data_IF_772087719970
#
_entry.id   IF_772087719970
#
_cell.length_a   1.000
_cell.length_b   1.000
_cell.length_c   1.000
_cell.angle_alpha   90.00
_cell.angle_beta   90.00
_cell.angle_gamma   90.00
#
_symmetry.space_group_name_H-M   'P 1'
#
loop_
_entity.id
_entity.type
_entity.pdbx_description
1 polymer ?
2 non-polymer ?
3 non-polymer ?
4 water ?
#
# COMPACT_ATOMS: atom_id res chain seq x y z
N UNK A 13 -21.51 9.07 12.87
CA UNK A 13 -21.37 7.68 12.46
C UNK A 13 -20.42 7.57 11.29
N UNK A 14 -20.27 8.66 10.55
CA UNK A 14 -19.29 8.70 9.49
C UNK A 14 -17.88 8.54 10.06
N UNK A 15 -17.01 7.97 9.26
CA UNK A 15 -15.61 7.84 9.59
C UNK A 15 -15.00 9.20 9.94
N UNK A 16 -14.17 9.23 10.98
CA UNK A 16 -13.41 10.41 11.34
C UNK A 16 -11.97 10.22 10.86
N UNK A 17 -11.50 10.99 9.89
CA UNK A 17 -10.13 10.81 9.40
C UNK A 17 -9.11 11.05 10.50
N UNK A 18 -8.16 10.13 10.67
CA UNK A 18 -7.04 10.34 11.60
C UNK A 18 -6.25 11.58 11.23
N UNK A 19 -5.45 12.11 12.16
CA UNK A 19 -4.55 13.22 11.81
C UNK A 19 -3.52 12.79 10.76
N UNK A 20 -3.01 13.77 10.01
CA UNK A 20 -2.06 13.47 8.95
C UNK A 20 -0.67 13.15 9.50
N UNK A 21 0.00 12.20 8.85
CA UNK A 21 1.38 11.84 9.17
C UNK A 21 2.33 12.89 8.60
N UNK A 22 3.61 12.92 9.01
CA UNK A 22 4.52 13.95 8.52
C UNK A 22 4.78 13.78 7.03
N UNK A 23 4.86 14.91 6.33
CA UNK A 23 5.30 14.95 4.95
C UNK A 23 6.58 15.77 4.90
N UNK A 24 7.60 15.23 4.24
CA UNK A 24 8.88 15.91 4.07
C UNK A 24 9.10 16.23 2.61
N UNK A 25 9.72 17.38 2.35
CA UNK A 25 10.03 17.82 0.99
C UNK A 25 11.52 18.15 0.98
N UNK A 26 12.38 17.14 0.90
CA UNK A 26 13.83 17.39 0.99
C UNK A 26 14.33 18.29 -0.12
N UNK A 27 15.36 19.06 0.21
CA UNK A 27 16.12 19.78 -0.80
C UNK A 27 16.92 18.78 -1.63
N UNK A 28 17.50 19.27 -2.72
CA UNK A 28 18.40 18.42 -3.51
C UNK A 28 19.55 17.91 -2.66
N UNK A 29 20.09 18.76 -1.78
CA UNK A 29 21.18 18.35 -0.91
C UNK A 29 20.73 17.25 0.05
N UNK A 30 19.57 17.43 0.69
CA UNK A 30 19.06 16.39 1.59
C UNK A 30 18.74 15.10 0.86
N UNK A 31 18.42 15.18 -0.42
CA UNK A 31 17.93 14.06 -1.21
C UNK A 31 19.04 13.15 -1.76
N UNK A 32 20.32 13.38 -1.40
CA UNK A 32 21.38 12.59 -2.03
C UNK A 32 21.39 11.15 -1.54
N UNK A 33 21.11 10.92 -0.26
CA UNK A 33 21.22 9.58 0.31
C UNK A 33 19.97 9.25 1.11
N UNK A 34 19.19 8.24 0.72
CA UNK A 34 17.96 7.92 1.46
C UNK A 34 18.19 7.48 2.90
N UNK A 35 19.20 6.65 3.16
CA UNK A 35 19.41 6.18 4.52
C UNK A 35 19.83 7.31 5.45
N UNK A 36 20.67 8.24 4.97
CA UNK A 36 21.00 9.40 5.78
C UNK A 36 19.76 10.24 6.05
N UNK A 37 18.92 10.44 5.03
CA UNK A 37 17.72 11.24 5.22
C UNK A 37 16.76 10.59 6.19
N UNK A 38 16.55 9.28 6.05
CA UNK A 38 15.61 8.60 6.94
C UNK A 38 16.13 8.60 8.37
N UNK A 39 17.44 8.45 8.54
CA UNK A 39 18.03 8.56 9.87
C UNK A 39 17.83 9.92 10.49
N UNK A 40 17.83 10.98 9.68
CA UNK A 40 17.70 12.32 10.24
C UNK A 40 16.27 12.63 10.66
N UNK A 41 15.28 12.19 9.89
CA UNK A 41 13.87 12.44 10.22
C UNK A 41 13.32 11.47 11.25
N UNK A 42 14.09 10.43 11.60
CA UNK A 42 13.60 9.39 12.50
C UNK A 42 13.02 9.91 13.81
N UNK A 43 13.60 10.91 14.49
CA UNK A 43 13.04 11.32 15.78
C UNK A 43 11.57 11.74 15.70
N UNK A 44 11.14 12.26 14.55
CA UNK A 44 9.73 12.60 14.37
C UNK A 44 8.96 11.42 13.79
N UNK A 45 9.48 10.84 12.69
CA UNK A 45 8.71 9.87 11.93
C UNK A 45 8.49 8.57 12.70
N UNK A 46 9.44 8.18 13.54
CA UNK A 46 9.18 6.96 14.29
C UNK A 46 8.11 7.16 15.35
N UNK A 47 7.75 8.40 15.67
CA UNK A 47 6.63 8.66 16.55
C UNK A 47 5.28 8.63 15.83
N UNK A 48 5.28 8.57 14.49
CA UNK A 48 4.03 8.44 13.74
C UNK A 48 3.92 7.12 12.99
N UNK A 49 4.98 6.32 12.97
CA UNK A 49 4.95 5.01 12.32
C UNK A 49 5.18 5.07 10.81
N UNK A 50 4.50 6.00 10.14
CA UNK A 50 4.69 6.20 8.71
C UNK A 50 4.99 7.68 8.46
N UNK A 51 5.63 7.94 7.32
CA UNK A 51 5.78 9.30 6.82
C UNK A 51 5.79 9.29 5.31
N UNK A 52 5.61 10.46 4.71
CA UNK A 52 5.57 10.61 3.27
C UNK A 52 6.74 11.51 2.85
N UNK A 53 7.39 11.16 1.74
CA UNK A 53 8.52 11.94 1.22
C UNK A 53 8.22 12.31 -0.22
N UNK A 54 8.18 13.63 -0.50
CA UNK A 54 8.02 14.18 -1.83
C UNK A 54 9.39 14.50 -2.42
N UNK A 55 9.82 13.82 -3.47
CA UNK A 55 11.11 14.13 -4.09
C UNK A 55 11.10 15.52 -4.69
N UNK A 56 12.26 16.10 -4.98
CA UNK A 56 12.30 17.39 -5.70
C UNK A 56 11.49 17.30 -6.98
N UNK A 57 10.92 18.45 -7.37
CA UNK A 57 9.98 18.50 -8.49
C UNK A 57 10.56 17.89 -9.77
N UNK A 58 11.85 18.13 -10.02
CA UNK A 58 12.48 17.66 -11.24
C UNK A 58 12.88 16.18 -11.20
N UNK A 59 12.74 15.51 -10.06
CA UNK A 59 13.09 14.08 -9.98
C UNK A 59 11.89 13.28 -10.48
N UNK A 60 11.98 12.79 -11.71
CA UNK A 60 10.87 12.12 -12.39
C UNK A 60 11.38 10.90 -13.15
N UNK A 61 11.47 9.75 -12.48
CA UNK A 61 11.94 8.53 -13.15
C UNK A 61 10.94 8.09 -14.21
N UNK A 62 11.42 7.70 -15.38
CA UNK A 62 10.50 7.16 -16.39
C UNK A 62 10.00 5.79 -15.98
N UNK A 63 8.79 5.47 -16.41
CA UNK A 63 8.20 4.19 -16.05
C UNK A 63 8.77 3.12 -16.98
N UNK A 64 9.41 2.11 -16.39
CA UNK A 64 10.23 1.20 -17.18
C UNK A 64 9.62 -0.19 -17.35
N UNK A 65 8.44 -0.45 -16.80
CA UNK A 65 7.81 -1.74 -17.01
C UNK A 65 7.38 -1.89 -18.47
N UNK A 66 7.53 -3.11 -18.99
CA UNK A 66 7.10 -3.47 -20.35
C UNK A 66 5.59 -3.62 -20.34
N UNK A 67 4.88 -2.53 -20.62
CA UNK A 67 3.44 -2.47 -20.42
C UNK A 67 2.70 -3.36 -21.41
N UNK A 68 3.16 -3.40 -22.67
CA UNK A 68 2.49 -4.22 -23.67
C UNK A 68 2.40 -5.67 -23.23
N UNK A 69 3.50 -6.21 -22.71
CA UNK A 69 3.56 -7.60 -22.29
C UNK A 69 3.15 -7.80 -20.83
N UNK A 70 2.76 -6.75 -20.13
CA UNK A 70 2.42 -6.89 -18.71
C UNK A 70 1.06 -7.55 -18.59
N UNK A 71 1.05 -8.83 -18.25
CA UNK A 71 -0.19 -9.59 -18.07
C UNK A 71 -0.20 -10.20 -16.68
N UNK A 72 -1.38 -10.25 -16.07
CA UNK A 72 -1.48 -10.76 -14.71
C UNK A 72 -2.94 -11.13 -14.43
N UNK A 73 -3.12 -12.02 -13.47
CA UNK A 73 -4.46 -12.43 -13.05
C UNK A 73 -4.69 -11.86 -11.66
N UNK A 74 -5.54 -10.86 -11.51
CA UNK A 74 -5.75 -10.28 -10.18
C UNK A 74 -6.47 -11.28 -9.29
N UNK A 75 -6.47 -10.97 -8.00
CA UNK A 75 -7.29 -11.73 -7.07
C UNK A 75 -8.47 -10.88 -6.63
N UNK A 76 -9.50 -11.55 -6.22
CA UNK A 76 -10.77 -10.95 -5.86
C UNK A 76 -10.77 -10.64 -4.37
N UNK A 77 -11.37 -9.51 -4.00
CA UNK A 77 -11.49 -9.09 -2.61
C UNK A 77 -12.92 -8.67 -2.33
N UNK A 78 -13.56 -9.30 -1.35
CA UNK A 78 -14.88 -8.91 -0.89
C UNK A 78 -14.71 -8.02 0.33
N UNK A 79 -15.18 -6.78 0.24
CA UNK A 79 -14.86 -5.78 1.26
C UNK A 79 -15.35 -6.19 2.64
N UNK A 80 -16.52 -6.83 2.72
CA UNK A 80 -17.15 -7.12 4.00
C UNK A 80 -17.03 -8.60 4.40
N UNK A 81 -15.97 -9.29 3.96
CA UNK A 81 -15.90 -10.74 4.19
C UNK A 81 -15.93 -11.08 5.68
N UNK A 82 -15.26 -10.28 6.51
CA UNK A 82 -15.23 -10.58 7.95
C UNK A 82 -16.61 -10.40 8.57
N UNK A 83 -17.20 -9.22 8.41
CA UNK A 83 -18.53 -8.97 8.98
C UNK A 83 -19.56 -9.96 8.45
N UNK A 84 -19.40 -10.42 7.21
CA UNK A 84 -20.33 -11.41 6.65
C UNK A 84 -20.26 -12.74 7.39
N UNK A 85 -19.17 -13.00 8.09
CA UNK A 85 -18.94 -14.22 8.84
C UNK A 85 -19.74 -14.27 10.14
N UNK A 86 -20.40 -13.17 10.50
CA UNK A 86 -21.38 -13.14 11.58
C UNK A 86 -22.39 -14.28 11.47
N UNK A 90 -24.47 -20.56 6.65
CA UNK A 90 -23.61 -20.98 5.54
C UNK A 90 -24.29 -20.72 4.20
N UNK A 91 -23.77 -19.71 3.48
CA UNK A 91 -24.36 -19.33 2.20
C UNK A 91 -24.10 -20.39 1.14
N UNK A 92 -25.09 -20.63 0.29
CA UNK A 92 -25.03 -21.72 -0.68
C UNK A 92 -23.85 -21.55 -1.63
N UNK A 93 -23.07 -22.63 -1.79
CA UNK A 93 -21.94 -22.68 -2.72
C UNK A 93 -20.91 -21.58 -2.41
N UNK A 94 -20.58 -21.44 -1.13
CA UNK A 94 -19.53 -20.52 -0.75
C UNK A 94 -18.17 -21.07 -1.14
N UNK A 95 -17.20 -20.18 -1.30
CA UNK A 95 -15.87 -20.52 -1.76
C UNK A 95 -15.64 -20.25 -3.23
N UNK A 96 -16.70 -19.99 -3.99
CA UNK A 96 -16.62 -19.76 -5.42
C UNK A 96 -16.96 -18.29 -5.71
N UNK A 97 -15.94 -17.54 -6.10
CA UNK A 97 -15.90 -16.10 -6.32
C UNK A 97 -16.46 -15.66 -7.67
N UNK A 98 -17.12 -16.57 -8.42
CA UNK A 98 -17.04 -16.59 -9.87
C UNK A 98 -15.60 -16.93 -10.21
N UNK A 99 -14.96 -16.19 -11.11
CA UNK A 99 -13.52 -16.35 -11.28
C UNK A 99 -12.95 -15.10 -11.94
N UNK A 100 -11.62 -15.02 -11.92
CA UNK A 100 -10.88 -13.89 -12.48
C UNK A 100 -10.23 -14.35 -13.76
N UNK A 101 -10.00 -13.40 -14.66
CA UNK A 101 -9.31 -13.66 -15.92
C UNK A 101 -7.99 -12.90 -15.95
N UNK A 102 -7.18 -13.23 -16.95
CA UNK A 102 -5.94 -12.51 -17.16
C UNK A 102 -6.23 -11.16 -17.80
N UNK A 103 -5.63 -10.11 -17.25
CA UNK A 103 -5.66 -8.77 -17.80
C UNK A 103 -4.27 -8.34 -18.25
N UNK A 104 -4.26 -7.38 -19.18
CA UNK A 104 -3.12 -6.49 -19.37
C UNK A 104 -3.28 -5.30 -18.43
N UNK A 105 -2.20 -4.55 -18.26
CA UNK A 105 -2.29 -3.33 -17.45
C UNK A 105 -3.39 -2.41 -17.99
N UNK A 106 -3.46 -2.27 -19.31
CA UNK A 106 -4.44 -1.36 -19.92
C UNK A 106 -5.85 -1.87 -19.71
N UNK A 107 -6.10 -3.15 -19.93
CA UNK A 107 -7.47 -3.65 -19.78
C UNK A 107 -7.88 -3.69 -18.31
N UNK A 108 -6.93 -3.94 -17.39
CA UNK A 108 -7.27 -3.80 -15.97
C UNK A 108 -7.67 -2.36 -15.65
N UNK A 109 -6.93 -1.38 -16.17
CA UNK A 109 -7.26 0.01 -15.87
C UNK A 109 -8.61 0.40 -16.41
N UNK A 110 -8.97 -0.09 -17.59
CA UNK A 110 -10.31 0.17 -18.13
C UNK A 110 -11.38 -0.38 -17.21
N UNK A 111 -11.18 -1.61 -16.73
CA UNK A 111 -12.10 -2.20 -15.77
C UNK A 111 -12.19 -1.38 -14.49
N UNK A 112 -11.05 -0.90 -13.98
CA UNK A 112 -11.01 -0.22 -12.70
C UNK A 112 -11.68 1.15 -12.77
N UNK A 113 -11.43 1.89 -13.85
CA UNK A 113 -12.07 3.19 -14.03
C UNK A 113 -13.58 3.04 -14.22
N UNK A 114 -13.99 2.05 -15.00
CA UNK A 114 -15.42 1.82 -15.19
C UNK A 114 -16.11 1.50 -13.89
N UNK A 115 -15.47 0.66 -13.05
CA UNK A 115 -16.03 0.35 -11.75
C UNK A 115 -16.23 1.61 -10.91
N UNK A 116 -15.19 2.44 -10.82
CA UNK A 116 -15.26 3.59 -9.91
C UNK A 116 -16.22 4.64 -10.42
N UNK A 117 -16.19 4.94 -11.72
CA UNK A 117 -17.10 5.94 -12.24
C UNK A 117 -18.55 5.46 -12.19
N UNK A 118 -18.79 4.17 -12.40
CA UNK A 118 -20.13 3.61 -12.23
C UNK A 118 -20.55 3.67 -10.76
N UNK A 119 -19.65 3.32 -9.85
CA UNK A 119 -19.99 3.29 -8.43
C UNK A 119 -20.42 4.67 -7.94
N UNK A 120 -19.65 5.70 -8.25
CA UNK A 120 -19.91 7.03 -7.72
C UNK A 120 -20.75 7.89 -8.65
N UNK A 121 -21.05 7.42 -9.86
CA UNK A 121 -21.83 8.17 -10.84
C UNK A 121 -21.14 9.51 -11.19
N UNK A 122 -19.82 9.49 -11.35
CA UNK A 122 -19.10 10.69 -11.75
C UNK A 122 -17.74 10.28 -12.32
N UNK A 123 -17.07 11.17 -13.05
CA UNK A 123 -15.73 10.85 -13.55
C UNK A 123 -14.76 10.53 -12.42
N UNK A 124 -13.85 9.58 -12.65
CA UNK A 124 -13.06 9.02 -11.54
C UNK A 124 -12.24 10.10 -10.85
N UNK A 125 -11.70 11.06 -11.58
CA UNK A 125 -10.89 12.08 -10.93
C UNK A 125 -11.71 13.14 -10.22
N UNK A 126 -13.04 13.09 -10.29
CA UNK A 126 -13.86 14.07 -9.60
C UNK A 126 -14.31 13.59 -8.23
N UNK A 127 -14.02 12.34 -7.87
CA UNK A 127 -14.46 11.77 -6.60
C UNK A 127 -13.49 12.22 -5.52
N UNK A 128 -13.94 12.98 -4.53
CA UNK A 128 -13.01 13.45 -3.49
C UNK A 128 -12.40 12.28 -2.74
N UNK A 129 -11.13 12.42 -2.36
CA UNK A 129 -10.48 11.34 -1.62
C UNK A 129 -11.16 11.09 -0.28
N UNK A 130 -11.71 12.13 0.35
CA UNK A 130 -12.41 11.92 1.62
C UNK A 130 -13.70 11.13 1.46
N UNK A 131 -14.37 11.24 0.30
CA UNK A 131 -15.57 10.46 0.06
C UNK A 131 -15.24 8.99 -0.16
N UNK A 132 -14.20 8.70 -0.94
CA UNK A 132 -13.80 7.31 -1.12
C UNK A 132 -13.46 6.68 0.23
N UNK A 133 -12.76 7.43 1.09
CA UNK A 133 -12.41 6.93 2.41
C UNK A 133 -13.65 6.65 3.25
N UNK A 134 -14.61 7.59 3.29
CA UNK A 134 -15.81 7.37 4.09
C UNK A 134 -16.60 6.20 3.57
N UNK A 135 -16.67 6.03 2.24
CA UNK A 135 -17.45 4.95 1.67
C UNK A 135 -16.75 3.61 1.86
N UNK A 136 -15.42 3.58 1.72
CA UNK A 136 -14.68 2.34 1.99
C UNK A 136 -15.01 1.79 3.37
N UNK A 137 -14.92 2.62 4.41
CA UNK A 137 -15.12 2.07 5.75
C UNK A 137 -16.58 1.75 6.01
N UNK A 138 -17.51 2.45 5.36
CA UNK A 138 -18.91 2.03 5.46
C UNK A 138 -19.10 0.65 4.85
N UNK A 139 -18.51 0.41 3.69
CA UNK A 139 -18.70 -0.86 2.98
C UNK A 139 -18.10 -2.02 3.75
N UNK A 140 -16.92 -1.81 4.35
CA UNK A 140 -16.25 -2.86 5.10
C UNK A 140 -17.14 -3.41 6.19
N UNK A 141 -17.97 -2.57 6.79
CA UNK A 141 -18.83 -2.99 7.89
C UNK A 141 -20.27 -3.29 7.46
N UNK A 142 -20.62 -3.06 6.21
CA UNK A 142 -22.01 -3.21 5.76
C UNK A 142 -22.32 -4.66 5.41
N UNK A 143 -23.41 -5.18 5.96
CA UNK A 143 -23.92 -6.49 5.58
C UNK A 143 -25.07 -6.40 4.57
N UNK A 144 -25.57 -5.21 4.30
CA UNK A 144 -26.64 -5.03 3.33
C UNK A 144 -26.12 -4.84 1.90
N UNK A 145 -24.81 -4.79 1.71
CA UNK A 145 -24.24 -4.38 0.42
C UNK A 145 -22.90 -5.09 0.26
N UNK A 146 -22.82 -6.00 -0.71
CA UNK A 146 -21.60 -6.77 -0.97
C UNK A 146 -20.89 -6.19 -2.18
N UNK A 147 -19.74 -5.57 -1.95
CA UNK A 147 -18.93 -4.98 -3.02
C UNK A 147 -17.68 -5.82 -3.16
N UNK A 148 -17.31 -6.08 -4.41
CA UNK A 148 -16.21 -6.98 -4.73
C UNK A 148 -15.29 -6.28 -5.73
N UNK A 149 -13.99 -6.20 -5.39
CA UNK A 149 -13.00 -5.58 -6.25
C UNK A 149 -11.87 -6.57 -6.53
N UNK A 150 -10.88 -6.15 -7.32
CA UNK A 150 -9.79 -7.02 -7.76
C UNK A 150 -8.50 -6.23 -7.70
N UNK A 151 -7.38 -6.92 -7.49
CA UNK A 151 -6.11 -6.20 -7.47
C UNK A 151 -4.94 -7.13 -7.79
N UNK A 152 -3.82 -6.53 -8.15
CA UNK A 152 -2.60 -7.27 -8.38
C UNK A 152 -1.58 -7.13 -7.25
N UNK A 153 -1.19 -8.26 -6.66
CA UNK A 153 -0.15 -8.32 -5.63
C UNK A 153 0.50 -9.69 -5.71
N UNK A 154 1.52 -9.92 -4.89
CA UNK A 154 2.42 -11.09 -5.04
C UNK A 154 3.07 -11.08 -6.43
N UNK A 155 3.48 -9.89 -6.89
CA UNK A 155 4.02 -9.68 -8.23
C UNK A 155 5.47 -9.25 -8.07
N UNK A 156 6.40 -10.16 -8.36
CA UNK A 156 7.82 -9.85 -8.21
C UNK A 156 8.32 -9.01 -9.38
N UNK A 157 9.17 -8.03 -9.09
CA UNK A 157 9.82 -7.29 -10.17
C UNK A 157 10.79 -8.17 -10.94
N UNK A 158 11.15 -9.34 -10.40
CA UNK A 158 12.02 -10.27 -11.10
C UNK A 158 11.32 -10.94 -12.27
N UNK A 159 10.00 -11.03 -12.26
CA UNK A 159 9.24 -11.66 -13.34
C UNK A 159 8.73 -10.66 -14.35
N UNK A 160 8.27 -9.50 -13.92
CA UNK A 160 7.62 -8.54 -14.79
C UNK A 160 8.50 -7.35 -15.13
N UNK A 161 9.60 -7.17 -14.43
CA UNK A 161 10.40 -5.97 -14.57
C UNK A 161 10.04 -4.95 -13.52
N UNK A 162 11.01 -4.11 -13.18
CA UNK A 162 10.79 -3.06 -12.21
C UNK A 162 10.12 -1.86 -12.88
N UNK A 163 9.39 -1.07 -12.08
CA UNK A 163 8.90 0.21 -12.55
C UNK A 163 10.01 1.21 -12.77
N UNK A 164 11.15 1.05 -12.02
CA UNK A 164 12.34 1.87 -12.21
C UNK A 164 13.23 1.28 -13.30
N UNK A 165 13.95 2.11 -14.05
CA UNK A 165 14.98 1.56 -14.94
C UNK A 165 16.11 0.94 -14.13
N UNK A 166 16.63 -0.18 -14.63
CA UNK A 166 17.71 -0.91 -13.98
C UNK A 166 18.78 -1.22 -15.03
N UNK A 167 20.04 -1.11 -14.63
CA UNK A 167 21.15 -1.39 -15.54
C UNK A 167 21.47 -2.89 -15.53
N UNK A 168 20.45 -3.69 -15.83
CA UNK A 168 20.56 -5.14 -15.80
C UNK A 168 20.81 -5.75 -17.16
N UNK A 169 20.80 -4.96 -18.23
CA UNK A 169 21.02 -5.45 -19.57
C UNK A 169 19.83 -6.09 -20.24
N UNK A 170 18.67 -6.14 -19.57
CA UNK A 170 17.48 -6.79 -20.10
C UNK A 170 16.62 -5.86 -20.94
N UNK A 171 16.45 -4.62 -20.51
CA UNK A 171 15.84 -3.58 -21.32
C UNK A 171 16.93 -2.60 -21.74
N UNK A 172 16.50 -1.54 -22.43
CA UNK A 172 17.42 -0.50 -22.87
C UNK A 172 17.30 0.70 -21.96
N UNK A 173 18.42 1.14 -21.41
CA UNK A 173 18.48 2.39 -20.67
C UNK A 173 18.86 3.49 -21.65
N UNK A 174 18.04 4.54 -21.70
CA UNK A 174 18.45 5.72 -22.43
C UNK A 174 19.39 6.56 -21.57
N UNK A 175 20.24 7.38 -22.18
CA UNK A 175 21.11 8.25 -21.36
C UNK A 175 20.35 9.04 -20.31
N UNK A 176 19.17 9.54 -20.67
CA UNK A 176 18.36 10.31 -19.73
C UNK A 176 17.87 9.45 -18.57
N UNK A 177 17.76 8.14 -18.77
CA UNK A 177 17.31 7.23 -17.73
C UNK A 177 18.41 6.84 -16.76
N UNK A 178 19.68 6.99 -17.16
CA UNK A 178 20.77 6.35 -16.41
C UNK A 178 20.83 6.86 -14.97
N UNK A 179 20.62 8.16 -14.76
CA UNK A 179 20.66 8.69 -13.41
C UNK A 179 19.61 8.04 -12.53
N UNK A 180 18.47 7.66 -13.10
CA UNK A 180 17.46 6.99 -12.30
C UNK A 180 17.83 5.53 -12.03
N UNK A 181 18.49 4.88 -12.97
CA UNK A 181 18.97 3.52 -12.72
C UNK A 181 20.01 3.47 -11.60
N UNK A 182 20.72 4.59 -11.36
CA UNK A 182 21.79 4.64 -10.38
C UNK A 182 21.40 5.34 -9.09
N UNK A 183 20.21 5.95 -9.05
CA UNK A 183 19.78 6.71 -7.87
C UNK A 183 19.61 5.80 -6.66
N UNK A 184 20.01 6.30 -5.49
CA UNK A 184 19.76 5.58 -4.25
C UNK A 184 18.29 5.47 -3.89
N UNK A 185 17.43 6.29 -4.50
CA UNK A 185 15.98 6.21 -4.30
C UNK A 185 15.30 5.28 -5.28
N UNK A 186 16.01 4.80 -6.29
CA UNK A 186 15.56 3.63 -7.04
C UNK A 186 15.47 2.46 -6.08
N UNK A 187 14.28 1.87 -5.89
CA UNK A 187 14.12 0.86 -4.85
C UNK A 187 14.95 -0.40 -5.12
N UNK A 188 15.40 -0.60 -6.35
CA UNK A 188 16.30 -1.72 -6.62
C UNK A 188 17.69 -1.50 -6.02
N UNK A 189 18.00 -0.29 -5.56
CA UNK A 189 19.32 0.03 -5.03
C UNK A 189 19.31 0.20 -3.51
N UNK A 190 18.19 -0.11 -2.83
CA UNK A 190 18.12 -0.06 -1.37
C UNK A 190 18.82 -1.28 -0.76
N UNK A 191 19.55 -1.12 0.35
CA UNK A 191 20.17 -2.28 1.00
C UNK A 191 19.12 -3.19 1.61
N UNK A 192 19.30 -4.50 1.42
CA UNK A 192 18.31 -5.48 1.83
C UNK A 192 18.91 -6.60 2.67
N UNK A 193 20.22 -6.62 2.89
CA UNK A 193 20.87 -7.71 3.58
C UNK A 193 21.05 -7.37 5.05
N UNK A 194 20.41 -8.15 5.92
CA UNK A 194 20.61 -8.02 7.35
C UNK A 194 21.91 -8.72 7.77
N UNK A 195 22.65 -8.09 8.69
CA UNK A 195 23.84 -8.71 9.22
C UNK A 195 23.48 -9.92 10.09
N UNK A 196 24.29 -10.97 9.99
CA UNK A 196 24.07 -12.18 10.77
C UNK A 196 25.38 -12.93 10.91
N UNK A 197 25.47 -13.73 11.98
CA UNK A 197 26.51 -14.74 12.03
C UNK A 197 26.27 -15.80 10.97
N UNK A 198 25.01 -16.18 10.76
CA UNK A 198 24.60 -17.09 9.71
C UNK A 198 25.04 -16.60 8.34
N UNK A 209 16.53 -9.95 -1.52
CA UNK A 209 15.19 -9.69 -2.02
C UNK A 209 15.19 -8.64 -3.13
N UNK A 210 14.05 -8.49 -3.79
CA UNK A 210 13.88 -7.51 -4.86
C UNK A 210 12.55 -6.81 -4.62
N UNK A 211 12.28 -5.68 -5.27
CA UNK A 211 10.99 -5.02 -5.07
C UNK A 211 9.82 -5.85 -5.60
N UNK A 212 8.67 -5.62 -5.01
CA UNK A 212 7.40 -6.19 -5.42
C UNK A 212 6.48 -5.09 -5.94
N UNK A 213 5.52 -5.48 -6.76
CA UNK A 213 4.66 -4.55 -7.47
C UNK A 213 3.21 -4.71 -7.01
N UNK A 214 2.46 -3.61 -7.05
CA UNK A 214 1.08 -3.57 -6.59
C UNK A 214 0.24 -2.86 -7.64
N UNK A 215 -0.81 -3.51 -8.14
CA UNK A 215 -1.70 -2.88 -9.11
C UNK A 215 -3.04 -2.71 -8.43
N UNK A 216 -3.42 -1.47 -8.15
CA UNK A 216 -4.59 -1.19 -7.36
C UNK A 216 -5.77 -0.72 -8.19
N UNK A 217 -6.97 -0.88 -7.61
CA UNK A 217 -8.19 -0.24 -8.08
C UNK A 217 -8.93 0.31 -6.86
N UNK A 218 -9.97 1.10 -7.13
CA UNK A 218 -10.74 1.72 -6.07
C UNK A 218 -11.23 0.66 -5.07
N UNK A 219 -10.96 0.90 -3.78
CA UNK A 219 -11.37 0.14 -2.61
C UNK A 219 -10.46 -1.07 -2.35
N UNK A 220 -9.59 -1.47 -3.28
CA UNK A 220 -8.71 -2.60 -2.99
C UNK A 220 -7.80 -2.25 -1.81
N UNK A 221 -7.62 -3.19 -0.89
CA UNK A 221 -7.14 -2.78 0.42
C UNK A 221 -6.18 -3.81 1.00
N UNK A 222 -5.41 -3.38 1.99
CA UNK A 222 -4.52 -4.29 2.72
C UNK A 222 -4.72 -4.06 4.21
N UNK A 223 -4.73 -5.14 4.98
CA UNK A 223 -5.09 -4.99 6.38
C UNK A 223 -3.85 -4.75 7.24
N UNK A 224 -4.08 -4.58 8.55
CA UNK A 224 -3.02 -4.17 9.47
C UNK A 224 -1.94 -5.25 9.57
N UNK A 225 -0.68 -4.85 9.38
CA UNK A 225 0.43 -5.79 9.47
C UNK A 225 1.72 -5.03 9.75
N UNK A 226 2.70 -5.78 10.24
CA UNK A 226 4.09 -5.33 10.28
C UNK A 226 4.88 -6.25 9.35
N UNK A 227 6.13 -5.85 9.07
CA UNK A 227 6.99 -6.61 8.17
C UNK A 227 7.77 -7.66 8.92
N UNK A 228 8.14 -8.73 8.20
CA UNK A 228 9.07 -9.72 8.74
C UNK A 228 10.30 -9.06 9.30
N UNK A 229 10.81 -9.62 10.41
CA UNK A 229 12.01 -9.11 11.07
C UNK A 229 11.85 -7.66 11.55
N UNK A 230 10.60 -7.18 11.63
CA UNK A 230 10.27 -5.80 12.00
C UNK A 230 11.00 -4.81 11.10
N UNK A 231 11.11 -5.14 9.82
CA UNK A 231 11.90 -4.35 8.89
C UNK A 231 11.22 -3.01 8.55
N UNK A 232 12.06 -2.02 8.19
CA UNK A 232 11.56 -0.86 7.46
C UNK A 232 10.98 -1.34 6.13
N UNK A 233 10.06 -0.55 5.57
CA UNK A 233 9.67 -0.69 4.18
C UNK A 233 9.55 0.69 3.55
N UNK A 234 9.70 0.72 2.23
CA UNK A 234 9.54 1.95 1.46
C UNK A 234 8.72 1.62 0.23
N UNK A 235 7.82 2.51 -0.15
CA UNK A 235 6.86 2.25 -1.21
C UNK A 235 6.86 3.47 -2.11
N UNK A 236 6.92 3.27 -3.43
CA UNK A 236 6.88 4.35 -4.40
C UNK A 236 5.67 4.19 -5.30
N UNK A 237 4.86 5.24 -5.44
CA UNK A 237 3.69 5.21 -6.32
C UNK A 237 4.12 5.75 -7.67
N UNK A 238 4.28 4.87 -8.66
CA UNK A 238 4.77 5.30 -9.96
C UNK A 238 3.78 6.21 -10.67
N UNK A 239 2.50 5.88 -10.65
CA UNK A 239 1.47 6.65 -11.33
C UNK A 239 0.11 6.20 -10.85
N UNK A 240 -0.92 6.96 -11.22
CA UNK A 240 -2.29 6.60 -10.90
C UNK A 240 -2.87 7.44 -9.79
N UNK A 241 -4.07 7.03 -9.37
CA UNK A 241 -4.79 7.70 -8.30
C UNK A 241 -4.15 7.36 -6.95
N UNK A 242 -4.42 8.16 -5.91
CA UNK A 242 -3.65 8.01 -4.66
C UNK A 242 -3.89 6.69 -3.94
N UNK A 243 -2.95 6.38 -3.05
CA UNK A 243 -3.02 5.26 -2.14
C UNK A 243 -3.15 5.83 -0.74
N UNK A 244 -4.22 5.47 -0.04
CA UNK A 244 -4.47 6.00 1.29
C UNK A 244 -3.91 5.03 2.33
N UNK A 245 -3.11 5.57 3.26
CA UNK A 245 -2.41 4.79 4.28
C UNK A 245 -2.88 5.17 5.67
N UNK A 246 -2.78 4.20 6.60
CA UNK A 246 -2.91 4.44 8.03
C UNK A 246 -1.70 3.80 8.69
N UNK A 247 -1.15 4.49 9.69
CA UNK A 247 0.05 4.01 10.35
C UNK A 247 -0.04 4.19 11.85
N UNK A 248 0.62 3.30 12.57
CA UNK A 248 0.63 3.32 14.03
C UNK A 248 2.08 3.25 14.49
N UNK A 249 2.53 4.15 15.37
CA UNK A 249 3.93 4.10 15.81
C UNK A 249 4.24 2.80 16.54
N UNK A 250 5.50 2.38 16.47
CA UNK A 250 5.91 1.13 17.10
C UNK A 250 5.68 1.11 18.61
N UNK A 251 5.69 2.27 19.28
CA UNK A 251 5.51 2.25 20.72
C UNK A 251 4.11 1.79 21.10
N UNK A 252 3.16 1.83 20.16
CA UNK A 252 1.79 1.39 20.39
C UNK A 252 1.50 0.02 19.74
N UNK A 253 2.55 -0.69 19.30
CA UNK A 253 2.35 -1.99 18.67
C UNK A 253 1.60 -2.96 19.59
N UNK A 254 2.00 -3.05 20.87
CA UNK A 254 1.36 -4.02 21.77
C UNK A 254 -0.06 -3.61 22.11
N UNK A 255 -0.34 -2.31 22.20
CA UNK A 255 -1.73 -1.90 22.44
C UNK A 255 -2.60 -2.25 21.24
N UNK A 256 -2.11 -2.04 20.01
CA UNK A 256 -2.87 -2.44 18.84
C UNK A 256 -3.12 -3.94 18.84
N UNK A 257 -2.10 -4.73 19.18
CA UNK A 257 -2.28 -6.19 19.18
C UNK A 257 -3.29 -6.61 20.24
N UNK A 258 -3.35 -5.90 21.36
CA UNK A 258 -4.33 -6.23 22.39
C UNK A 258 -5.76 -5.88 21.95
N UNK A 259 -5.94 -4.74 21.27
CA UNK A 259 -7.27 -4.41 20.77
C UNK A 259 -7.72 -5.43 19.73
N UNK A 260 -6.82 -5.82 18.84
CA UNK A 260 -7.14 -6.87 17.88
C UNK A 260 -7.59 -8.14 18.58
N UNK A 261 -6.84 -8.58 19.58
CA UNK A 261 -7.19 -9.80 20.29
C UNK A 261 -8.56 -9.66 20.96
N UNK A 262 -8.82 -8.51 21.57
CA UNK A 262 -10.09 -8.32 22.27
C UNK A 262 -11.27 -8.34 21.31
N UNK A 263 -11.09 -7.83 20.09
CA UNK A 263 -12.20 -7.61 19.17
C UNK A 263 -12.17 -8.53 17.95
N UNK A 264 -11.14 -9.35 17.78
CA UNK A 264 -11.14 -10.27 16.66
C UNK A 264 -12.02 -11.48 16.94
N UNK A 265 -12.53 -12.12 15.90
CA UNK A 265 -13.35 -13.32 16.11
C UNK A 265 -12.60 -14.39 16.89
N UNK A 266 -13.35 -15.09 17.76
CA UNK A 266 -12.76 -16.12 18.60
C UNK A 266 -12.03 -17.17 17.75
N UNK A 267 -12.59 -17.50 16.58
CA UNK A 267 -11.99 -18.51 15.73
C UNK A 267 -10.60 -18.12 15.28
N UNK A 268 -10.33 -16.82 15.13
CA UNK A 268 -9.03 -16.35 14.66
C UNK A 268 -8.15 -15.80 15.79
N UNK A 269 -8.65 -15.74 17.03
CA UNK A 269 -7.89 -15.09 18.10
C UNK A 269 -6.59 -15.83 18.38
N UNK A 270 -6.63 -17.15 18.34
CA UNK A 270 -5.51 -18.02 18.70
C UNK A 270 -4.48 -18.18 17.60
N UNK A 271 -4.67 -17.57 16.45
CA UNK A 271 -3.82 -17.86 15.31
C UNK A 271 -2.47 -17.14 15.43
N UNK A 272 -1.40 -17.76 14.95
CA UNK A 272 -0.10 -17.07 14.91
C UNK A 272 -0.18 -15.78 14.12
N UNK A 273 0.66 -14.82 14.51
CA UNK A 273 0.60 -13.47 13.94
C UNK A 273 0.69 -13.47 12.42
N UNK A 274 1.56 -14.32 11.87
CA UNK A 274 1.76 -14.29 10.42
C UNK A 274 0.51 -14.74 9.66
N UNK A 275 -0.30 -15.59 10.27
CA UNK A 275 -1.59 -15.95 9.70
C UNK A 275 -2.66 -14.93 10.05
N UNK A 276 -2.68 -14.47 11.32
CA UNK A 276 -3.73 -13.53 11.71
C UNK A 276 -3.67 -12.25 10.89
N UNK A 277 -2.46 -11.79 10.54
CA UNK A 277 -2.29 -10.59 9.72
C UNK A 277 -2.93 -10.71 8.34
N UNK A 278 -3.36 -11.90 7.92
CA UNK A 278 -4.06 -12.00 6.63
C UNK A 278 -5.50 -11.51 6.71
N UNK A 279 -6.04 -11.35 7.92
CA UNK A 279 -7.46 -11.01 8.10
C UNK A 279 -7.67 -9.94 9.18
N UNK A 280 -6.62 -9.18 9.52
CA UNK A 280 -6.73 -8.18 10.58
C UNK A 280 -7.21 -6.85 10.00
N UNK A 281 -8.44 -6.84 9.52
CA UNK A 281 -9.04 -5.60 9.06
C UNK A 281 -9.70 -4.93 10.26
N UNK A 282 -9.42 -3.64 10.44
CA UNK A 282 -10.03 -2.92 11.56
C UNK A 282 -10.13 -1.43 11.25
N UNK A 283 -11.32 -0.88 11.43
CA UNK A 283 -11.54 0.55 11.28
C UNK A 283 -10.60 1.33 12.18
N UNK A 284 -9.84 2.30 11.65
CA UNK A 284 -8.94 3.11 12.48
C UNK A 284 -9.63 3.81 13.64
N UNK A 285 -10.89 4.22 13.51
CA UNK A 285 -11.56 4.88 14.63
C UNK A 285 -11.71 3.94 15.81
N UNK A 286 -11.88 2.63 15.56
CA UNK A 286 -11.97 1.66 16.65
C UNK A 286 -10.67 1.66 17.45
N UNK A 287 -9.53 1.63 16.75
CA UNK A 287 -8.24 1.68 17.42
C UNK A 287 -8.07 3.00 18.19
N UNK A 288 -8.43 4.12 17.55
CA UNK A 288 -8.34 5.42 18.20
C UNK A 288 -9.22 5.47 19.45
N UNK A 289 -10.42 4.89 19.39
CA UNK A 289 -11.31 4.88 20.55
C UNK A 289 -10.70 4.14 21.74
N UNK A 290 -9.76 3.23 21.49
CA UNK A 290 -9.07 2.50 22.54
C UNK A 290 -7.68 3.06 22.83
N UNK A 291 -7.40 4.28 22.41
CA UNK A 291 -6.16 4.96 22.76
C UNK A 291 -4.97 4.66 21.87
N UNK A 292 -5.17 3.99 20.74
CA UNK A 292 -4.08 3.69 19.81
C UNK A 292 -3.90 4.90 18.91
N UNK A 293 -2.72 5.53 18.87
CA UNK A 293 -2.52 6.65 17.94
C UNK A 293 -2.45 6.15 16.51
N UNK A 294 -3.20 6.81 15.61
CA UNK A 294 -3.22 6.46 14.20
C UNK A 294 -3.05 7.72 13.39
N UNK A 295 -2.23 7.64 12.34
CA UNK A 295 -2.00 8.73 11.42
C UNK A 295 -2.33 8.26 10.01
N UNK A 296 -2.65 9.19 9.12
CA UNK A 296 -3.08 8.86 7.77
C UNK A 296 -2.27 9.65 6.76
N UNK A 297 -2.33 9.21 5.50
CA UNK A 297 -1.82 10.05 4.41
C UNK A 297 -2.44 9.57 3.11
N UNK A 298 -2.54 10.48 2.15
CA UNK A 298 -2.80 10.13 0.76
C UNK A 298 -1.47 10.21 0.01
N UNK A 299 -0.92 9.06 -0.35
CA UNK A 299 0.28 9.00 -1.17
C UNK A 299 -0.11 9.22 -2.62
N UNK A 300 0.39 10.28 -3.25
CA UNK A 300 0.05 10.60 -4.62
C UNK A 300 1.17 10.16 -5.57
N UNK A 301 0.88 10.20 -6.86
CA UNK A 301 1.86 9.75 -7.85
C UNK A 301 3.18 10.50 -7.68
N UNK A 302 4.28 9.75 -7.68
CA UNK A 302 5.59 10.33 -7.53
C UNK A 302 6.08 10.49 -6.11
N UNK A 303 5.34 10.01 -5.12
CA UNK A 303 5.69 10.15 -3.71
C UNK A 303 6.04 8.81 -3.08
N UNK A 304 6.95 8.86 -2.09
CA UNK A 304 7.37 7.71 -1.28
C UNK A 304 6.62 7.72 0.04
N UNK A 305 6.32 6.52 0.55
CA UNK A 305 5.91 6.36 1.95
C UNK A 305 6.93 5.41 2.60
N UNK A 306 7.38 5.77 3.79
CA UNK A 306 8.28 4.93 4.58
C UNK A 306 7.55 4.47 5.83
N UNK A 307 7.68 3.18 6.14
CA UNK A 307 7.16 2.62 7.38
C UNK A 307 8.34 2.22 8.26
N UNK A 308 8.26 2.56 9.53
CA UNK A 308 9.37 2.34 10.44
C UNK A 308 9.26 0.98 11.10
N UNK A 309 10.33 0.50 11.75
CA UNK A 309 10.32 -0.88 12.26
C UNK A 309 9.20 -1.11 13.26
N UNK A 310 8.42 -2.18 13.02
CA UNK A 310 7.30 -2.59 13.85
C UNK A 310 6.18 -1.55 13.89
N UNK A 311 6.07 -0.73 12.84
CA UNK A 311 4.96 0.21 12.70
C UNK A 311 3.84 -0.48 11.93
N UNK A 312 2.76 -0.82 12.63
CA UNK A 312 1.60 -1.41 11.94
C UNK A 312 1.05 -0.45 10.91
N UNK A 313 0.70 -0.98 9.74
CA UNK A 313 0.11 -0.13 8.72
C UNK A 313 -0.95 -0.91 7.94
N UNK A 314 -1.82 -0.13 7.29
CA UNK A 314 -2.91 -0.66 6.49
C UNK A 314 -3.33 0.43 5.52
N UNK A 315 -4.16 0.07 4.56
CA UNK A 315 -4.59 1.10 3.62
C UNK A 315 -5.48 0.59 2.51
N UNK A 316 -5.76 1.47 1.54
CA UNK A 316 -6.58 1.13 0.39
C UNK A 316 -6.26 2.10 -0.73
N UNK A 317 -6.60 1.70 -1.95
CA UNK A 317 -6.32 2.50 -3.12
C UNK A 317 -7.55 3.31 -3.51
N UNK A 318 -7.32 4.57 -3.91
CA UNK A 318 -8.39 5.45 -4.34
C UNK A 318 -8.85 5.15 -5.75
N UNK A 319 -8.05 4.42 -6.53
CA UNK A 319 -8.39 4.15 -7.92
C UNK A 319 -7.23 3.40 -8.57
N UNK A 320 -7.30 3.31 -9.89
CA UNK A 320 -6.28 2.62 -10.67
C UNK A 320 -4.89 3.21 -10.42
N UNK A 321 -3.95 2.38 -9.94
CA UNK A 321 -2.60 2.90 -9.68
C UNK A 321 -1.60 1.76 -9.70
N UNK A 322 -0.32 2.13 -9.55
CA UNK A 322 0.79 1.19 -9.71
C UNK A 322 1.90 1.59 -8.75
N UNK A 323 2.22 0.73 -7.80
CA UNK A 323 3.20 1.03 -6.77
C UNK A 323 4.26 -0.06 -6.74
N UNK A 324 5.41 0.27 -6.17
CA UNK A 324 6.52 -0.67 -6.02
C UNK A 324 7.07 -0.52 -4.61
N UNK A 325 7.47 -1.63 -3.99
CA UNK A 325 7.87 -1.56 -2.58
C UNK A 325 8.95 -2.60 -2.29
N UNK A 326 9.74 -2.33 -1.26
CA UNK A 326 10.77 -3.27 -0.81
C UNK A 326 11.00 -3.06 0.67
N UNK A 327 11.38 -4.15 1.35
CA UNK A 327 11.81 -4.10 2.73
C UNK A 327 13.32 -3.87 2.75
N UNK A 328 13.77 -2.88 3.50
CA UNK A 328 15.19 -2.57 3.52
C UNK A 328 15.69 -2.53 4.96
N UNK A 329 17.01 -2.56 5.10
CA UNK A 329 17.65 -2.62 6.40
C UNK A 329 18.66 -1.48 6.53
N UNK A 330 18.87 -1.04 7.76
CA UNK A 330 19.75 0.10 8.03
C UNK A 330 21.04 -0.32 8.71
#
# INVERSE_FOLDING_TARGET
HNMAGVGPGGYAAEFVPPPECPVFEPSWEEFTDPLSFIGRIRPLAEKTGICKIRPPKDWQPPFACEVKSFRFTPRVQRLNELEAMTRVRPREAFGFEQAVREYTLQSFGEMADNFKSDYFNMPVHMVPTELVEKEFWRLVSSIEEDVIVEYGADISSKDFGSGFPVKDGRRKILPEEEEYALSGWNLNNMPVLEQSVLAHINVDISGMKVPWLYVGMCFSSFCWHIEDHWSYSINYLHWGEPKTWYGVPSHAAEQLEEVMRELAPELFESQPDLLHQLVTIMNPNVLMEHGVPVYRTNQCAGEFVVTFPRAYHSGFNQGYNFAEAVNFCT
#
